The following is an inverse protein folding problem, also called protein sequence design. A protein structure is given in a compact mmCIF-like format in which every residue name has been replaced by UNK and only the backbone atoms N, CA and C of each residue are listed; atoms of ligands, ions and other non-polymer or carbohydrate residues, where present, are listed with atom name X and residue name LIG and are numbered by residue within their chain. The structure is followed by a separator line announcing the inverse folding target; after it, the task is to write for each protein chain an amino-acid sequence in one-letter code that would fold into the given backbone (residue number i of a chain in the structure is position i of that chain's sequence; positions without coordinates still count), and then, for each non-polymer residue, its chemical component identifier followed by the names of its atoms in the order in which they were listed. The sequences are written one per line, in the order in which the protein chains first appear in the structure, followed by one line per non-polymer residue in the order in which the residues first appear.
data_IF_915792926840
#
_entry.id   IF_915792926840
#
_cell.length_a   1.000
_cell.length_b   1.000
_cell.length_c   1.000
_cell.angle_alpha   90.00
_cell.angle_beta   90.00
_cell.angle_gamma   90.00
#
_symmetry.space_group_name_H-M   'P 1'
#
loop_
_entity.id
_entity.type
_entity.pdbx_description
1 polymer ?
#
# COMPACT_ATOMS: atom_id res chain seq x y z
N UNK A 1 -4.55 12.21 -29.43
CA UNK A 1 -5.14 10.68 -28.83
C UNK A 1 -4.38 9.94 -29.00
N UNK A 2 -3.57 9.32 -30.04
CA UNK A 2 -2.51 8.18 -30.18
C UNK A 2 -1.57 8.06 -28.97
N UNK A 3 -1.04 9.32 -28.57
CA UNK A 3 0.09 9.32 -27.61
C UNK A 3 -0.34 9.61 -26.73
N UNK A 4 -1.32 9.61 -26.16
CA UNK A 4 -1.88 9.74 -24.49
C UNK A 4 -2.40 8.03 -24.67
N UNK A 5 -2.61 7.57 -25.09
CA UNK A 5 -2.59 5.67 -25.39
C UNK A 5 -1.25 5.18 -25.30
N UNK A 6 -0.62 5.80 -25.97
CA UNK A 6 0.99 5.24 -25.72
C UNK A 6 1.47 5.42 -24.20
N UNK A 7 1.30 6.74 -23.67
CA UNK A 7 1.74 7.13 -22.53
C UNK A 7 1.05 6.27 -21.28
N UNK A 8 0.00 6.08 -21.48
CA UNK A 8 -0.99 5.33 -20.85
C UNK A 8 -0.40 3.31 -20.91
N UNK A 9 -0.36 3.12 -21.62
CA UNK A 9 0.34 1.65 -22.25
C UNK A 9 1.19 1.67 -21.52
N UNK A 10 2.45 2.67 -21.82
CA UNK A 10 3.78 2.47 -21.24
C UNK A 10 3.66 2.63 -19.53
N UNK A 11 2.93 3.38 -18.70
CA UNK A 11 2.82 3.50 -17.34
C UNK A 11 2.37 2.43 -16.85
N UNK A 12 1.28 1.33 -17.58
CA UNK A 12 0.76 0.22 -17.33
C UNK A 12 1.69 -0.72 -17.31
N UNK A 13 2.76 -1.08 -18.34
CA UNK A 13 3.44 -1.79 -18.64
C UNK A 13 4.42 -2.00 -16.99
N UNK A 14 4.75 -0.58 -17.45
CA UNK A 14 5.76 0.23 -15.98
C UNK A 14 5.15 -0.15 -14.63
N UNK A 15 4.21 -0.21 -14.76
CA UNK A 15 3.86 -0.32 -12.92
C UNK A 15 3.42 -1.97 -13.08
N UNK A 16 3.66 -2.34 -13.69
CA UNK A 16 3.03 -4.21 -13.94
C UNK A 16 4.76 -5.11 -13.69
N UNK A 17 5.78 -4.73 -13.94
CA UNK A 17 7.28 -4.56 -14.11
C UNK A 17 7.60 -4.38 -12.28
N UNK A 18 7.41 -2.85 -12.15
CA UNK A 18 8.21 -2.91 -10.43
C UNK A 18 6.93 -3.84 -9.89
N UNK A 19 5.86 -3.64 -10.34
CA UNK A 19 4.66 -4.79 -9.04
C UNK A 19 5.19 -5.96 -9.11
N UNK A 20 5.58 -6.91 -10.08
CA UNK A 20 5.68 -8.00 -10.17
C UNK A 20 7.14 -8.21 -9.74
N UNK A 21 8.30 -7.45 -9.88
CA UNK A 21 9.85 -7.32 -9.15
C UNK A 21 9.54 -7.41 -7.55
N UNK A 22 8.56 -6.56 -7.13
CA UNK A 22 8.06 -6.49 -5.79
C UNK A 22 7.57 -7.68 -5.43
N UNK A 23 6.71 -7.95 -5.57
CA UNK A 23 6.09 -9.57 -5.30
C UNK A 23 7.07 -10.65 -5.47
N UNK A 24 7.77 -10.90 -6.65
CA UNK A 24 8.99 -11.86 -6.42
C UNK A 24 9.97 -11.78 -5.40
N UNK A 25 10.40 -10.75 -4.59
CA UNK A 25 10.51 -10.06 -3.70
C UNK A 25 10.31 -10.65 -2.48
N UNK A 26 9.04 -10.21 -2.39
CA UNK A 26 7.93 -10.83 -1.32
C UNK A 26 7.93 -12.31 -1.12
N UNK A 27 7.26 -12.85 -2.45
CA UNK A 27 7.59 -14.41 -2.28
C UNK A 27 8.80 -15.11 -1.99
N UNK A 28 10.17 -14.56 -2.70
CA UNK A 28 11.11 -15.06 -1.96
C UNK A 28 11.80 -15.33 -0.57
N UNK A 29 11.44 -13.86 0.24
CA UNK A 29 11.56 -13.90 1.81
C UNK A 29 10.54 -14.58 2.79
N UNK A 30 9.43 -14.66 1.83
CA UNK A 30 8.19 -15.57 2.51
C UNK A 30 8.40 -17.28 2.49
N UNK A 31 8.41 -17.93 1.39
CA UNK A 31 9.41 -19.24 1.40
C UNK A 31 10.58 -19.63 2.25
N UNK A 32 11.25 -19.11 2.29
CA UNK A 32 11.83 -18.95 3.17
C UNK A 32 11.53 -19.15 5.02
N UNK A 33 10.57 -18.65 5.51
CA UNK A 33 10.30 -18.85 7.24
C UNK A 33 8.20 -18.94 6.69
N UNK A 34 7.97 -19.71 5.68
CA UNK A 34 6.24 -20.44 5.69
C UNK A 34 6.35 -21.06 6.59
N UNK A 35 6.84 -21.99 7.01
CA UNK A 35 6.40 -23.28 7.85
C UNK A 35 6.00 -22.71 9.92
N UNK A 36 6.46 -20.85 10.05
CA UNK A 36 6.11 -20.38 11.48
C UNK A 36 5.83 -19.33 11.58
N UNK A 37 5.38 -18.65 10.52
CA UNK A 37 4.86 -17.24 10.38
C UNK A 37 3.53 -16.69 9.26
N UNK A 38 2.62 -17.52 9.63
CA UNK A 38 1.47 -17.21 9.28
C UNK A 38 0.98 -15.39 9.88
N UNK A 39 1.43 -15.17 10.78
CA UNK A 39 1.12 -13.66 11.60
C UNK A 39 1.54 -12.67 10.96
N UNK A 40 2.95 -13.22 10.12
CA UNK A 40 3.74 -11.66 9.97
C UNK A 40 3.60 -10.70 8.32
N UNK A 41 2.24 -11.40 7.99
CA UNK A 41 2.01 -11.10 6.12
C UNK A 41 1.24 -9.72 6.51
N UNK A 42 1.05 -9.61 7.78
CA UNK A 42 -0.45 -8.81 7.69
C UNK A 42 0.36 -7.42 7.89
N UNK A 43 1.39 -6.99 8.81
CA UNK A 43 2.11 -5.69 9.39
C UNK A 43 2.72 -5.00 7.79
N UNK A 44 3.07 -5.87 6.83
CA UNK A 44 3.69 -5.05 5.43
C UNK A 44 3.19 -5.11 4.67
N UNK A 45 1.95 -5.21 4.44
CA UNK A 45 0.77 -5.27 3.52
C UNK A 45 -0.14 -3.50 4.11
N UNK A 46 0.08 -3.65 5.24
CA UNK A 46 -0.08 -2.35 6.14
C UNK A 46 0.76 -0.86 5.55
N UNK A 47 1.89 -1.23 5.47
CA UNK A 47 3.03 -0.56 5.79
C UNK A 47 3.37 0.06 4.24
N UNK A 48 2.65 -1.31 3.14
CA UNK A 48 2.83 -0.56 2.02
C UNK A 48 1.96 0.30 1.30
N UNK A 49 0.73 0.26 2.16
CA UNK A 49 -0.18 1.02 1.37
C UNK A 49 -0.48 2.46 2.27
N UNK A 50 0.33 2.66 3.43
CA UNK A 50 0.44 3.73 3.78
C UNK A 50 1.75 4.76 2.72
N UNK A 51 2.91 3.50 2.86
CA UNK A 51 3.74 4.42 2.06
C UNK A 51 3.02 5.19 0.89
N UNK A 52 2.11 4.40 -0.13
CA UNK A 52 2.04 4.83 -1.23
C UNK A 52 0.44 6.11 -1.34
N UNK A 53 -0.26 5.94 -0.01
CA UNK A 53 -1.09 6.65 0.67
C UNK A 53 -0.64 8.42 0.95
N UNK A 54 0.26 8.14 1.24
CA UNK A 54 1.69 9.27 1.44
C UNK A 54 2.13 9.62 0.15
N UNK A 55 2.83 9.59 -0.57
CA UNK A 55 3.26 9.60 -2.46
C UNK A 55 2.13 10.00 -2.88
N UNK A 56 0.87 9.40 -2.94
CA UNK A 56 -0.41 10.37 -3.96
C UNK A 56 -0.76 11.57 -2.89
N UNK A 57 -0.96 11.86 -1.38
CA UNK A 57 -0.67 13.13 -1.07
C UNK A 57 -0.18 14.28 -1.02
N UNK A 58 1.58 13.61 -1.23
CA UNK A 58 2.30 14.30 -1.44
C UNK A 58 2.46 14.80 -3.10
N UNK A 59 2.25 13.35 -4.24
CA UNK A 59 2.32 14.36 -5.55
C UNK A 59 0.76 15.29 -5.33
N UNK A 60 -0.31 15.16 -5.11
CA UNK A 60 -1.46 15.61 -5.50
C UNK A 60 -1.43 16.68 -4.71
N UNK A 61 -0.60 17.46 -3.66
CA UNK A 61 -0.46 18.47 -3.13
C UNK A 61 0.90 19.32 -3.94
N UNK A 62 1.66 18.75 -4.36
CA UNK A 62 2.97 19.29 -5.54
C UNK A 62 2.18 19.91 -6.86
N UNK A 63 0.88 19.09 -7.64
CA UNK A 63 0.53 19.35 -8.40
C UNK A 63 -0.38 20.54 -7.91
N UNK A 64 -1.20 20.77 -6.74
CA UNK A 64 -1.61 22.13 -6.81
C UNK A 64 -0.90 23.15 -6.30
N UNK A 65 0.24 23.23 -6.45
CA UNK A 65 1.48 24.16 -6.62
C UNK A 65 2.34 24.32 -4.66
N UNK A 66 1.87 23.39 -4.13
CA UNK A 66 2.19 23.57 -2.98
C UNK A 66 3.63 23.19 -2.35
N UNK A 67 4.85 23.40 -2.39
CA UNK A 67 6.14 22.61 -2.57
C UNK A 67 6.83 23.49 -0.78
N UNK A 68 6.07 23.57 -0.36
CA UNK A 68 6.37 23.62 1.58
C UNK A 68 6.29 21.96 1.99
N UNK A 69 7.79 21.75 2.32
CA UNK A 69 8.27 20.83 2.67
C UNK A 69 7.81 20.04 3.89
N UNK A 70 7.74 20.72 4.76
CA UNK A 70 7.38 20.74 5.95
C UNK A 70 5.27 20.07 6.11
N UNK A 71 5.06 20.77 5.11
CA UNK A 71 3.51 20.65 5.31
C UNK A 71 3.09 19.68 4.49
N UNK A 72 4.04 19.01 3.27
CA UNK A 72 3.75 17.91 2.29
C UNK A 72 4.22 16.75 3.08
N UNK A 73 5.05 16.21 3.90
CA UNK A 73 5.45 15.65 5.16
C UNK A 73 4.28 15.51 5.93
N UNK A 74 3.66 16.13 6.69
CA UNK A 74 3.08 16.66 8.25
C UNK A 74 1.76 15.92 7.50
N UNK A 75 1.28 16.36 5.88
CA UNK A 75 -0.19 16.06 5.16
C UNK A 75 -0.28 14.57 4.80
N UNK A 76 1.14 14.13 4.17
CA UNK A 76 1.37 12.69 4.06
C UNK A 76 1.16 11.81 5.18
N UNK A 77 2.28 12.26 6.30
CA UNK A 77 2.22 11.05 7.70
C UNK A 77 0.68 11.24 7.83
N UNK A 78 -0.35 12.47 8.17
CA UNK A 78 -1.67 12.64 8.52
C UNK A 78 -2.59 11.72 7.77
N UNK A 79 -2.43 11.21 6.42
CA UNK A 79 -3.40 10.81 5.44
C UNK A 79 -2.93 9.55 6.30
N UNK A 80 -1.59 8.99 6.00
CA UNK A 80 -0.69 7.73 6.40
C UNK A 80 -1.48 6.87 7.23
N UNK A 81 -1.65 7.73 8.61
CA UNK A 81 -1.90 7.05 9.83
C UNK A 81 -3.71 7.12 9.74
N UNK A 82 -4.64 7.98 9.00
CA UNK A 82 -5.89 7.73 8.97
C UNK A 82 -6.23 6.13 8.27
N UNK A 83 -5.76 6.18 6.70
CA UNK A 83 -5.29 5.03 5.86
C UNK A 83 -5.30 3.76 6.37
N UNK A 84 -4.02 3.93 6.99
CA UNK A 84 -3.45 2.56 7.62
C UNK A 84 -4.25 2.06 8.83
N UNK A 85 -4.83 3.36 9.92
CA UNK A 85 -5.77 2.95 11.02
C UNK A 85 -6.79 2.26 10.59
N UNK A 86 -7.81 2.53 9.53
CA UNK A 86 -9.32 2.55 8.93
C UNK A 86 -8.53 0.99 8.50
N UNK A 87 -7.77 0.71 7.57
CA UNK A 87 -7.29 -0.71 7.10
C UNK A 87 -6.94 -1.45 8.06
N UNK A 88 -6.31 -1.27 9.10
CA UNK A 88 -6.07 -2.00 10.17
C UNK A 88 -7.23 -2.92 10.87
N UNK A 89 -8.35 -1.71 10.95
CA UNK A 89 -9.52 -1.86 11.71
C UNK A 89 -10.10 -3.00 10.62
N UNK A 90 -10.51 -2.83 9.39
CA UNK A 90 -11.50 -3.24 8.63
C UNK A 90 -10.66 -5.21 8.58
N UNK A 91 -9.72 -5.24 8.29
CA UNK A 91 -8.88 -6.49 9.08
C UNK A 91 -9.40 -7.22 9.55
N UNK A 92 -9.11 -6.78 11.34
CA UNK A 92 -9.83 -6.95 12.46
C UNK A 92 -10.85 -7.46 12.68
N UNK A 93 -12.57 -6.16 11.46
CA UNK A 93 -13.48 -7.17 11.85
C UNK A 93 -14.06 -7.86 10.68
N UNK A 94 -13.21 -7.72 9.49
CA UNK A 94 -13.81 -8.67 8.18
C UNK A 94 -12.93 -10.18 8.25
N UNK A 95 -11.60 -10.44 8.66
CA UNK A 95 -10.77 -11.06 8.89
C UNK A 95 -11.22 -12.00 10.41
N UNK A 96 -10.81 -11.19 11.24
CA UNK A 96 -10.96 -12.33 12.82
C UNK A 96 -11.76 -12.36 13.06
N UNK A 97 -13.21 -11.29 13.14
CA UNK A 97 -14.00 -11.40 14.06
C UNK A 97 -14.95 -12.37 13.80
N UNK A 98 -15.46 -12.91 12.78
CA UNK A 98 -15.93 -14.13 11.91
C UNK A 98 -15.53 -15.73 12.42
N UNK A 99 -13.95 -15.43 12.09
CA UNK A 99 -13.51 -16.73 12.49
C UNK A 99 -13.27 -16.85 14.08
N UNK A 100 -13.52 -16.36 14.81
CA UNK A 100 -13.69 -16.13 16.21
C UNK A 100 -15.16 -16.69 16.82
N UNK A 101 -16.04 -16.57 16.08
CA UNK A 101 -17.06 -16.60 16.85
C UNK A 101 -17.47 -17.76 15.49
N UNK A 102 -16.95 -18.59 14.42
CA UNK A 102 -17.54 -20.06 14.06
C UNK A 102 -16.92 -21.07 14.81
N UNK A 103 -16.32 -20.68 16.41
CA UNK A 103 -15.84 -22.17 16.89
C UNK A 103 -16.60 -22.07 18.49
N UNK A 104 -17.92 -21.75 18.04
CA UNK A 104 -18.60 -21.85 18.94
C UNK A 104 -20.03 -22.53 18.94
#
# INVERSE_FOLDING_TARGET
MSEQFLYFLQQMFNGVTLGSTYALIAIGLYDGVRHYRHDQLRPREVYMIGSYVSFMIIAALMMMGIDTSWLLVAAGFVGAIVIASAYGWSIERVAYRPVRNSSA
#
